data_IF_459234438757
#
_entry.id   IF_459234438757
#
_cell.length_a   1.000
_cell.length_b   1.000
_cell.length_c   1.000
_cell.angle_alpha   90.00
_cell.angle_beta   90.00
_cell.angle_gamma   90.00
#
_symmetry.space_group_name_H-M   'P 1'
#
loop_
_entity.id
_entity.type
_entity.pdbx_description
1 polymer ?
#
# COMPACT_ATOMS: atom_id res chain seq x y z
N UNK A 1 -23.49 -24.17 12.50
CA UNK A 1 -23.09 -23.37 11.08
C UNK A 1 -22.41 -21.96 11.69
N UNK A 2 -21.04 -21.66 12.23
CA UNK A 2 -20.67 -20.60 12.45
C UNK A 2 -19.68 -20.45 12.40
N UNK A 3 -18.73 -20.34 11.22
CA UNK A 3 -17.82 -20.23 11.11
C UNK A 3 -16.73 -19.70 9.64
N UNK A 4 -18.08 -18.91 8.94
CA UNK A 4 -17.27 -18.78 7.62
C UNK A 4 -16.96 -17.15 7.40
N UNK A 5 -17.69 -15.93 8.66
CA UNK A 5 -17.86 -15.15 8.22
C UNK A 5 -16.33 -13.72 8.71
N UNK A 6 -15.71 -14.00 9.66
CA UNK A 6 -14.31 -14.14 10.10
C UNK A 6 -13.35 -14.35 9.16
N UNK A 7 -12.96 -15.07 8.03
CA UNK A 7 -11.88 -15.32 7.06
C UNK A 7 -12.37 -14.26 6.45
N UNK A 8 -13.65 -14.02 5.74
CA UNK A 8 -13.98 -12.89 4.51
C UNK A 8 -13.70 -11.46 5.32
N UNK A 9 -13.76 -10.76 6.01
CA UNK A 9 -13.19 -9.83 6.58
C UNK A 9 -12.18 -9.77 6.69
N UNK A 10 -11.03 -10.66 7.33
CA UNK A 10 -10.01 -10.66 7.38
C UNK A 10 -9.08 -10.31 5.62
N UNK A 11 -9.75 -11.12 5.11
CA UNK A 11 -9.00 -11.36 3.63
C UNK A 11 -9.33 -9.72 3.19
N UNK A 12 -10.21 -9.43 2.88
CA UNK A 12 -10.95 -8.11 2.77
C UNK A 12 -10.39 -6.68 3.39
N UNK A 13 -10.22 -7.05 4.41
CA UNK A 13 -8.78 -5.58 5.26
C UNK A 13 -7.21 -6.26 4.63
N UNK A 14 -7.04 -7.62 4.60
CA UNK A 14 -5.37 -7.94 3.76
C UNK A 14 -5.09 -6.85 2.57
N UNK A 15 -6.51 -7.06 1.78
CA UNK A 15 -6.39 -6.39 -0.23
C UNK A 15 -6.54 -4.71 0.42
N UNK A 16 -7.32 -4.42 1.05
CA UNK A 16 -7.57 -3.09 1.47
C UNK A 16 -6.44 -2.55 1.54
N UNK A 17 -5.72 -2.88 2.71
CA UNK A 17 -4.09 -2.13 3.27
C UNK A 17 -3.17 -2.91 2.45
N UNK A 18 -3.69 -3.65 1.66
CA UNK A 18 -1.89 -3.95 0.54
C UNK A 18 -2.29 -2.71 -0.81
N UNK A 19 -3.52 -2.55 -1.49
CA UNK A 19 -3.77 -1.60 -2.27
C UNK A 19 -3.43 -0.05 -1.67
N UNK A 20 -3.51 0.64 -0.18
CA UNK A 20 -3.47 1.55 0.67
C UNK A 20 -1.58 1.53 0.21
N UNK A 21 -0.87 0.35 0.48
CA UNK A 21 0.70 0.82 0.41
C UNK A 21 0.55 0.93 -0.92
N UNK A 22 0.64 -0.19 -1.95
CA UNK A 22 0.89 0.36 -3.19
C UNK A 22 0.33 1.76 -4.13
N UNK A 23 -0.83 2.41 -3.56
CA UNK A 23 -0.77 3.97 -3.66
C UNK A 23 0.11 4.80 -2.92
N UNK A 24 0.48 4.66 -1.94
CA UNK A 24 1.68 5.33 -1.03
C UNK A 24 3.01 5.43 -1.87
N UNK A 25 3.32 3.99 -2.40
CA UNK A 25 4.99 3.76 -2.48
C UNK A 25 4.83 4.10 -4.60
N UNK A 26 3.30 3.89 -4.86
CA UNK A 26 3.73 5.02 -6.25
C UNK A 26 4.26 6.17 -6.36
N UNK A 27 3.88 7.08 -5.23
CA UNK A 27 3.86 8.33 -5.21
C UNK A 27 5.85 8.59 -5.07
N UNK A 28 6.16 9.40 -5.83
CA UNK A 28 8.27 9.82 -5.58
C UNK A 28 7.78 10.86 -4.64
N UNK A 29 8.80 10.53 -3.49
CA UNK A 29 8.87 11.35 -2.00
C UNK A 29 9.84 12.68 -2.45
N UNK A 30 9.73 13.60 -2.30
CA UNK A 30 10.69 14.72 -2.38
C UNK A 30 12.22 14.35 -2.18
N UNK A 31 12.33 13.32 -1.77
CA UNK A 31 14.08 12.90 -1.09
C UNK A 31 14.30 12.22 -2.29
N UNK A 32 13.44 11.14 -2.89
CA UNK A 32 13.91 10.11 -4.06
C UNK A 32 14.00 11.21 -5.01
N UNK A 33 13.41 12.29 -5.21
CA UNK A 33 13.51 13.53 -5.67
C UNK A 33 15.23 14.09 -5.93
N UNK A 34 15.22 15.09 -5.04
CA UNK A 34 16.64 14.75 -4.59
C UNK A 34 17.80 13.80 -5.18
N UNK A 35 17.40 12.70 -4.69
CA UNK A 35 18.89 11.67 -5.14
C UNK A 35 18.68 11.47 -6.85
N UNK A 36 18.17 11.90 -6.89
CA UNK A 36 17.72 11.35 -8.72
C UNK A 36 17.95 12.29 -9.45
N UNK A 37 17.47 13.94 -9.13
CA UNK A 37 18.18 14.77 -10.03
C UNK A 37 19.70 15.35 -9.63
N UNK A 38 19.97 15.61 -11.10
CA UNK A 38 21.65 16.08 -11.39
C UNK A 38 21.47 17.26 -10.32
N UNK A 39 22.23 17.52 -9.56
CA UNK A 39 22.88 18.95 -9.24
C UNK A 39 23.04 19.11 -10.63
N UNK A 40 22.62 20.43 -11.37
CA UNK A 40 23.17 21.54 -12.39
C UNK A 40 24.21 22.15 -12.23
#
# INVERSE_FOLDING_TARGET
MVGSGWRAEADMTLRNKKQEWEEYRSEVTAFELRKNLPVL
#
